data_IF_917893255750
#
_entry.id   IF_917893255750
#
_cell.length_a   1.000
_cell.length_b   1.000
_cell.length_c   1.000
_cell.angle_alpha   90.00
_cell.angle_beta   90.00
_cell.angle_gamma   90.00
#
_symmetry.space_group_name_H-M   'P 1'
#
loop_
_entity.id
_entity.type
_entity.pdbx_description
1 polymer ?
#
# COMPACT_ATOMS: atom_id res chain seq x y z
N UNK A 1 -1.51 -26.97 17.56
CA UNK A 1 -1.10 -25.89 16.46
C UNK A 1 -0.38 -25.28 17.31
N UNK A 2 1.19 -24.60 16.99
CA UNK A 2 2.22 -24.26 18.04
C UNK A 2 1.74 -22.74 17.76
N UNK A 3 1.18 -21.84 18.06
CA UNK A 3 0.80 -20.34 17.90
C UNK A 3 2.66 -19.79 17.84
N UNK A 4 3.00 -19.25 16.64
CA UNK A 4 3.84 -18.53 16.76
C UNK A 4 3.78 -17.08 17.69
N UNK A 5 5.27 -16.80 17.75
CA UNK A 5 5.13 -15.67 18.41
C UNK A 5 5.05 -14.26 17.52
N UNK A 6 4.36 -13.21 17.56
CA UNK A 6 4.10 -12.01 16.98
C UNK A 6 5.70 -12.13 16.29
N UNK A 7 6.64 -11.88 16.81
CA UNK A 7 8.49 -11.71 16.48
C UNK A 7 8.69 -12.79 15.33
N UNK A 8 8.18 -14.11 15.49
CA UNK A 8 8.10 -15.12 14.63
C UNK A 8 8.07 -15.42 13.69
N UNK A 9 6.52 -14.54 13.60
CA UNK A 9 5.54 -14.17 12.40
C UNK A 9 6.19 -13.09 11.27
N UNK A 10 6.57 -12.29 12.22
CA UNK A 10 7.09 -10.84 11.53
C UNK A 10 8.44 -11.05 10.86
N UNK A 11 9.69 -11.32 11.28
CA UNK A 11 10.81 -11.84 11.10
C UNK A 11 10.40 -13.12 9.72
N UNK A 12 9.64 -14.25 9.71
CA UNK A 12 9.52 -14.58 8.93
C UNK A 12 8.94 -14.01 7.49
N UNK A 13 7.68 -13.31 7.94
CA UNK A 13 6.71 -12.76 6.92
C UNK A 13 7.66 -11.70 5.97
N UNK A 14 8.42 -10.80 6.71
CA UNK A 14 9.47 -9.69 6.25
C UNK A 14 10.17 -10.61 5.10
N UNK A 15 11.03 -11.31 5.66
CA UNK A 15 12.19 -11.88 4.91
C UNK A 15 11.45 -12.87 3.17
N UNK A 16 10.43 -13.44 4.17
CA UNK A 16 9.68 -14.67 2.42
C UNK A 16 8.79 -13.62 1.50
N UNK A 17 8.02 -12.40 2.41
CA UNK A 17 7.50 -12.11 1.56
C UNK A 17 7.84 -10.63 0.41
N UNK A 18 9.01 -10.54 0.86
CA UNK A 18 9.67 -9.56 0.58
C UNK A 18 10.90 -10.20 -0.91
N UNK A 19 11.10 -11.49 -0.52
CA UNK A 19 12.09 -12.51 -1.88
C UNK A 19 10.68 -13.26 -2.67
N UNK A 20 9.51 -13.27 -2.39
CA UNK A 20 8.35 -13.66 -2.95
C UNK A 20 8.04 -12.68 -3.95
N UNK A 21 7.83 -11.62 -3.51
CA UNK A 21 7.44 -10.16 -4.45
C UNK A 21 8.77 -10.06 -5.03
N UNK A 22 9.89 -9.57 -4.82
CA UNK A 22 11.16 -9.66 -5.93
C UNK A 22 11.00 -10.69 -6.68
N UNK A 23 10.87 -11.72 -6.88
CA UNK A 23 10.90 -13.30 -7.90
C UNK A 23 9.36 -13.08 -8.89
N UNK A 24 8.44 -12.57 -8.08
CA UNK A 24 7.22 -12.28 -9.15
C UNK A 24 7.25 -10.79 -10.20
N UNK A 25 8.64 -9.67 -9.57
CA UNK A 25 8.49 -8.45 -10.39
C UNK A 25 9.68 -9.14 -11.37
N UNK A 26 10.98 -9.96 -11.68
CA UNK A 26 11.16 -10.40 -12.15
C UNK A 26 10.66 -11.12 -13.28
N UNK A 27 9.54 -12.32 -12.54
CA UNK A 27 9.09 -12.58 -13.37
C UNK A 27 7.90 -12.02 -14.22
N UNK A 28 7.62 -10.57 -14.08
CA UNK A 28 7.01 -10.18 -14.75
C UNK A 28 7.69 -9.48 -15.93
N UNK A 29 8.65 -8.67 -15.69
CA UNK A 29 9.57 -8.12 -16.38
C UNK A 29 10.55 -9.06 -17.40
N UNK A 30 10.43 -10.11 -16.98
CA UNK A 30 10.32 -11.11 -18.38
C UNK A 30 9.35 -12.04 -19.23
N UNK A 31 8.18 -11.42 -18.82
CA UNK A 31 6.87 -12.01 -19.02
C UNK A 31 6.89 -13.72 -18.95
N UNK A 32 7.20 -14.08 -18.22
CA UNK A 32 7.12 -14.80 -17.30
C UNK A 32 5.99 -15.64 -15.89
N UNK A 33 5.22 -14.52 -15.79
CA UNK A 33 4.18 -15.08 -14.63
C UNK A 33 2.91 -15.81 -15.27
N UNK A 34 2.63 -16.88 -14.71
CA UNK A 34 1.55 -17.35 -14.74
C UNK A 34 -0.01 -17.03 -14.52
N UNK A 35 -0.85 -17.08 -14.75
CA UNK A 35 -2.29 -17.32 -14.49
C UNK A 35 -2.12 -17.30 -13.26
N UNK A 36 -2.05 -18.38 -12.41
CA UNK A 36 -2.38 -18.73 -11.67
C UNK A 36 -1.55 -17.66 -10.28
N UNK A 37 -0.44 -16.87 -10.86
CA UNK A 37 0.19 -15.97 -9.91
C UNK A 37 0.08 -14.39 -9.93
N UNK A 38 -1.17 -14.22 -10.77
CA UNK A 38 -1.23 -13.23 -10.65
C UNK A 38 -3.03 -13.04 -10.19
N UNK A 39 -3.63 -14.17 -10.81
CA UNK A 39 -5.23 -14.43 -10.46
C UNK A 39 -5.84 -15.01 -9.26
N UNK A 40 -7.05 -14.65 -8.95
CA UNK A 40 -7.24 -14.71 -7.30
C UNK A 40 -7.17 -13.61 -6.62
N UNK A 41 -6.46 -12.69 -6.77
CA UNK A 41 -6.30 -11.37 -5.68
C UNK A 41 -7.60 -10.50 -5.69
N UNK A 42 -8.13 -10.14 -4.09
CA UNK A 42 -9.28 -9.62 -3.65
C UNK A 42 -9.32 -7.73 -4.39
N UNK A 43 -7.82 -7.55 -3.89
CA UNK A 43 -7.87 -5.94 -3.85
C UNK A 43 -6.69 -5.76 -4.96
N UNK A 44 -6.24 -4.64 -5.52
CA UNK A 44 -5.23 -4.13 -6.05
C UNK A 44 -4.56 -2.90 -5.15
N UNK A 45 -3.22 -3.10 -5.14
CA UNK A 45 -2.65 -1.25 -5.11
C UNK A 45 -1.45 -1.07 -6.36
N UNK A 46 -1.71 -0.15 -6.83
CA UNK A 46 -0.98 0.85 -8.20
C UNK A 46 -0.18 1.71 -7.46
N UNK A 47 0.99 1.71 -7.89
CA UNK A 47 2.17 2.39 -7.49
C UNK A 47 2.85 3.17 -8.43
N UNK A 48 2.34 4.60 -9.07
CA UNK A 48 3.28 5.29 -9.79
C UNK A 48 4.22 6.29 -9.57
N UNK A 49 4.75 6.18 -7.93
CA UNK A 49 5.51 7.15 -7.16
C UNK A 49 6.82 7.16 -8.10
N UNK A 50 7.43 6.16 -8.85
CA UNK A 50 8.52 5.98 -9.61
C UNK A 50 8.44 6.82 -10.89
N UNK A 51 7.48 7.13 -11.18
CA UNK A 51 7.53 7.80 -12.35
C UNK A 51 7.04 9.39 -12.12
N UNK A 52 7.30 9.65 -10.77
CA UNK A 52 6.96 10.97 -10.11
C UNK A 52 5.47 11.81 -10.38
N UNK A 53 4.26 10.53 -10.46
CA UNK A 53 3.14 10.75 -10.61
C UNK A 53 2.90 11.12 -9.42
N UNK A 54 2.20 12.39 -9.19
CA UNK A 54 1.50 12.95 -7.70
C UNK A 54 0.53 12.28 -7.05
N UNK A 55 -0.70 12.26 -7.98
CA UNK A 55 -1.59 11.36 -7.57
C UNK A 55 -2.31 11.15 -8.85
N UNK A 56 -2.78 9.74 -9.06
CA UNK A 56 -4.05 9.74 -9.88
C UNK A 56 -5.21 8.89 -9.27
N UNK A 57 -6.00 8.38 -10.44
CA UNK A 57 -7.27 7.58 -9.65
C UNK A 57 -6.79 6.28 -10.87
N UNK A 58 -7.37 5.34 -9.85
CA UNK A 58 -6.92 3.76 -10.61
C UNK A 58 -8.12 3.89 -10.85
N UNK A 59 -8.47 3.07 -12.08
CA UNK A 59 -9.59 1.99 -12.80
C UNK A 59 -9.65 0.67 -11.78
N UNK A 60 -10.53 0.12 -11.14
CA UNK A 60 -10.44 -1.29 -10.14
C UNK A 60 -10.63 -2.37 -11.47
N UNK A 61 -9.75 -3.26 -11.24
CA UNK A 61 -9.03 -4.02 -12.21
C UNK A 61 -10.48 -5.61 -11.54
N UNK A 62 -11.70 -5.76 -12.27
CA UNK A 62 -12.52 -6.88 -11.58
C UNK A 62 -11.67 -8.08 -11.79
N UNK A 63 -12.01 -9.37 -11.14
CA UNK A 63 -13.09 -9.20 -9.85
C UNK A 63 -12.56 -8.42 -8.61
N UNK A 64 -11.49 -7.76 -8.29
CA UNK A 64 -11.44 -6.71 -7.51
C UNK A 64 -12.20 -6.00 -6.86
N UNK A 65 -12.20 -6.06 -5.39
CA UNK A 65 -13.20 -4.93 -4.69
C UNK A 65 -12.97 -3.63 -4.38
N UNK A 66 -11.56 -3.24 -4.69
CA UNK A 66 -10.82 -2.10 -4.94
C UNK A 66 -9.63 -1.90 -4.95
N UNK A 67 -9.30 -0.77 -5.69
CA UNK A 67 -7.72 -0.57 -5.53
C UNK A 67 -7.39 0.82 -5.11
N UNK A 68 -6.27 0.62 -4.51
CA UNK A 68 -5.52 1.30 -3.98
C UNK A 68 -4.43 2.00 -4.98
N UNK A 69 -4.17 3.33 -4.85
CA UNK A 69 -3.71 4.54 -5.70
C UNK A 69 -2.19 5.13 -5.15
N UNK A 70 -0.90 4.94 -5.39
CA UNK A 70 -0.01 5.44 -4.88
C UNK A 70 1.04 6.61 -5.68
N UNK A 71 1.00 7.61 -5.28
CA UNK A 71 1.61 8.22 -5.83
C UNK A 71 3.39 8.89 -5.53
N UNK A 72 3.54 9.39 -5.43
CA UNK A 72 5.14 10.14 -5.51
C UNK A 72 5.05 10.63 -4.07
N UNK A 73 6.47 10.66 -3.77
CA UNK A 73 7.02 10.87 -2.29
C UNK A 73 7.49 12.57 -2.51
N UNK A 74 6.73 13.34 -2.10
CA UNK A 74 7.42 15.08 -1.99
C UNK A 74 7.61 15.53 -0.75
N UNK A 75 8.26 16.44 -1.09
CA UNK A 75 9.23 17.53 0.44
C UNK A 75 8.00 18.40 0.43
N UNK A 76 7.28 18.55 0.99
CA UNK A 76 6.22 20.00 1.71
C UNK A 76 7.13 21.08 2.74
N UNK A 77 6.91 22.14 2.60
CA UNK A 77 7.62 23.03 3.43
C UNK A 77 6.26 23.16 4.44
N UNK A 78 6.73 23.26 5.60
CA UNK A 78 5.58 23.33 7.07
C UNK A 78 5.95 24.06 8.14
N UNK A 79 5.36 24.60 8.80
CA UNK A 79 5.33 25.86 9.79
C UNK A 79 5.45 24.43 10.95
N UNK A 80 6.21 25.44 12.25
CA UNK A 80 6.08 24.61 13.06
C UNK A 80 5.65 25.70 14.16
N UNK A 81 4.56 25.08 15.24
CA UNK A 81 4.05 26.25 16.25
C UNK A 81 4.81 27.45 16.85
N UNK A 82 6.44 26.98 17.14
CA UNK A 82 7.15 28.02 17.03
C UNK A 82 7.93 29.31 16.08
N UNK A 83 7.34 29.04 14.73
CA UNK A 83 7.74 29.79 13.81
C UNK A 83 8.56 29.09 12.74
N UNK A 84 9.22 28.20 13.08
CA UNK A 84 10.36 27.39 12.51
C UNK A 84 9.73 26.51 11.26
N UNK A 85 10.41 26.99 9.92
CA UNK A 85 10.45 25.92 8.66
C UNK A 85 11.43 24.47 8.60
N UNK A 86 10.30 23.42 8.49
CA UNK A 86 10.57 22.03 8.45
C UNK A 86 10.23 21.98 6.88
N UNK A 87 11.03 20.97 6.78
CA UNK A 87 10.46 19.64 5.38
C UNK A 87 9.79 18.70 6.00
N UNK A 88 8.34 18.55 5.22
CA UNK A 88 7.80 17.15 5.78
C UNK A 88 7.98 16.27 4.62
N UNK A 89 8.14 14.75 4.49
CA UNK A 89 7.82 14.42 3.45
C UNK A 89 6.64 13.52 3.43
N UNK A 90 5.31 13.86 2.17
CA UNK A 90 4.13 13.71 1.91
C UNK A 90 4.07 13.03 0.75
N UNK A 91 2.92 12.10 0.66
CA UNK A 91 2.72 11.10 -0.14
C UNK A 91 0.73 10.86 -0.39
N UNK A 92 0.76 11.56 -1.75
CA UNK A 92 -0.67 11.36 -2.11
C UNK A 92 -1.11 9.80 -2.13
N UNK A 93 -2.38 9.02 -1.56
CA UNK A 93 -3.04 8.08 -1.90
C UNK A 93 -4.55 8.06 -2.36
N UNK A 94 -4.81 7.26 -3.13
CA UNK A 94 -6.30 7.25 -3.41
C UNK A 94 -6.85 6.40 -3.73
N UNK A 95 -7.97 5.52 -3.03
CA UNK A 95 -9.11 4.42 -3.18
C UNK A 95 -10.20 4.36 -3.44
N UNK A 96 -10.13 3.61 -4.66
CA UNK A 96 -11.29 3.10 -5.05
C UNK A 96 -11.88 2.14 -4.52
N UNK A 97 -13.17 2.02 -4.65
CA UNK A 97 -14.07 0.89 -4.39
C UNK A 97 -15.25 0.42 -4.69
N UNK A 98 -15.17 -0.76 -5.41
CA UNK A 98 -16.50 -0.58 -6.02
C UNK A 98 -17.49 -0.53 -4.94
N UNK A 99 -18.75 0.09 -4.92
CA UNK A 99 -19.78 0.14 -3.95
C UNK A 99 -20.69 -0.31 -3.94
N UNK A 100 -20.69 -1.62 -4.66
CA UNK A 100 -21.83 -2.91 -4.35
C UNK A 100 -20.86 -3.78 -3.15
N UNK A 101 -20.15 -3.55 -2.58
CA UNK A 101 -18.88 -4.55 -1.53
C UNK A 101 -18.75 -3.75 -0.84
N UNK A 102 -17.72 -2.43 -0.77
CA UNK A 102 -17.46 -1.15 -0.04
C UNK A 102 -18.04 0.23 -0.17
N UNK A 103 -18.73 0.53 0.93
CA UNK A 103 -19.59 2.04 1.18
C UNK A 103 -18.06 2.80 0.83
N UNK A 104 -18.80 4.28 1.39
CA UNK A 104 -17.56 5.28 1.11
C UNK A 104 -17.47 5.76 2.81
N UNK A 105 -18.05 5.08 3.85
CA UNK A 105 -17.51 5.12 5.21
C UNK A 105 -16.35 4.45 5.66
N UNK A 106 -16.35 2.87 4.83
CA UNK A 106 -16.16 1.69 5.14
C UNK A 106 -14.56 1.96 4.78
N UNK A 107 -14.83 2.94 3.48
CA UNK A 107 -13.41 2.88 2.62
C UNK A 107 -12.77 4.66 3.39
N UNK A 108 -13.26 4.84 3.83
CA UNK A 108 -12.89 6.16 4.51
C UNK A 108 -12.13 5.77 5.87
N UNK A 109 -12.71 5.03 6.19
CA UNK A 109 -11.89 4.14 7.55
C UNK A 109 -10.66 3.34 7.32
N UNK A 110 -10.79 2.62 6.18
CA UNK A 110 -9.58 1.86 5.47
C UNK A 110 -8.40 2.91 5.23
N UNK A 111 -8.54 4.01 4.49
CA UNK A 111 -7.52 5.20 4.47
C UNK A 111 -6.94 5.57 5.69
N UNK A 112 -8.17 5.88 6.66
CA UNK A 112 -7.54 6.27 8.06
C UNK A 112 -6.52 5.22 8.47
N UNK A 113 -6.77 4.14 8.89
CA UNK A 113 -6.35 3.02 9.28
C UNK A 113 -4.97 2.75 8.85
N UNK A 114 -4.68 3.02 7.31
CA UNK A 114 -3.18 2.76 6.60
C UNK A 114 -2.77 4.19 6.77
N UNK A 115 -3.14 5.33 6.84
CA UNK A 115 -2.40 6.55 7.28
C UNK A 115 -1.77 6.36 8.69
N UNK A 116 -2.82 5.78 9.18
CA UNK A 116 -1.99 5.85 11.08
C UNK A 116 -0.72 4.87 10.95
N UNK A 117 -0.69 3.70 10.32
CA UNK A 117 0.24 3.06 10.20
C UNK A 117 1.42 3.01 9.15
N UNK A 118 1.44 3.94 8.11
CA UNK A 118 2.43 4.57 7.10
C UNK A 118 3.00 5.78 8.20
N UNK A 119 2.35 6.43 9.32
CA UNK A 119 2.55 7.63 10.06
C UNK A 119 3.34 6.73 11.38
N UNK A 120 2.87 5.79 11.52
CA UNK A 120 3.58 5.08 12.73
C UNK A 120 3.67 3.74 12.70
N UNK A 121 4.75 3.19 12.12
CA UNK A 121 5.16 2.14 11.76
C UNK A 121 5.09 0.88 13.27
N UNK A 122 5.88 1.71 13.80
CA UNK A 122 5.18 0.45 15.14
C UNK A 122 4.17 0.33 15.40
N UNK A 123 3.27 0.85 15.15
CA UNK A 123 1.96 0.07 15.62
C UNK A 123 1.45 -1.11 14.98
N UNK A 124 2.36 -0.98 13.47
CA UNK A 124 2.32 -2.43 12.83
C UNK A 124 2.66 -3.65 13.70
N UNK A 125 3.56 -3.77 14.86
CA UNK A 125 4.72 -4.70 15.23
C UNK A 125 3.29 -5.07 17.07
N UNK A 126 2.31 -4.26 17.05
CA UNK A 126 1.37 -4.38 17.81
C UNK A 126 -0.21 -5.25 17.56
#
# INVERSE_FOLDING_TARGET
FKQKTAYEIGVRLVGSEMCIRDSFINKAKENKLTPEEYEGGSYTVSNLGMYNIESFSAIINPPHAGILSVGSIRKELNMSADGKAFYTSVMSCQLAGDHRVIDGVTGAKLLQSFKMFIENPSKMLL
#
